data_IF_709491721736
#
_entry.id   IF_709491721736
#
_cell.length_a   1.000
_cell.length_b   1.000
_cell.length_c   1.000
_cell.angle_alpha   90.00
_cell.angle_beta   90.00
_cell.angle_gamma   90.00
#
_symmetry.space_group_name_H-M   'P 1'
#
loop_
_entity.id
_entity.type
_entity.pdbx_description
1 polymer ?
#
# COMPACT_ATOMS: atom_id res chain seq x y z
N UNK A 1 -18.61 7.47 6.28
CA UNK A 1 -18.59 5.93 7.49
C UNK A 1 -17.09 5.96 7.37
N UNK A 2 -16.81 5.37 8.77
CA UNK A 2 -15.10 5.23 8.78
C UNK A 2 -15.15 3.70 9.21
N UNK A 3 -13.88 3.15 7.88
CA UNK A 3 -14.09 1.81 7.41
C UNK A 3 -13.88 0.54 8.75
N UNK A 4 -14.04 -0.40 9.00
CA UNK A 4 -14.40 -1.40 9.51
C UNK A 4 -12.62 -1.93 10.07
N UNK A 5 -11.92 -1.40 11.46
CA UNK A 5 -10.81 -2.34 11.90
C UNK A 5 -10.95 -3.33 12.93
N UNK A 6 -10.02 -4.58 12.54
CA UNK A 6 -9.92 -5.78 13.14
C UNK A 6 -8.58 -6.14 13.98
N UNK A 7 -8.15 -7.28 14.23
CA UNK A 7 -6.72 -7.54 14.91
C UNK A 7 -6.72 -8.81 14.07
N UNK A 8 -5.76 -8.83 13.20
CA UNK A 8 -5.40 -10.31 12.36
C UNK A 8 -3.65 -10.79 12.60
N UNK A 9 -3.38 -11.69 11.81
CA UNK A 9 -2.25 -12.27 12.07
C UNK A 9 -1.52 -11.80 10.76
N UNK A 10 -0.02 -11.79 11.41
CA UNK A 10 0.63 -11.39 10.14
C UNK A 10 1.40 -12.27 9.78
N UNK A 11 0.98 -12.64 8.32
CA UNK A 11 1.70 -13.62 7.78
C UNK A 11 2.72 -14.08 7.48
N UNK A 12 4.23 -13.31 7.43
CA UNK A 12 5.29 -13.63 7.68
C UNK A 12 6.04 -13.68 9.32
N UNK A 13 5.54 -12.84 10.45
CA UNK A 13 6.17 -13.14 11.24
C UNK A 13 5.07 -13.73 12.38
N UNK A 14 3.34 -14.08 12.30
CA UNK A 14 2.29 -14.51 13.02
C UNK A 14 2.07 -13.60 14.01
N UNK A 15 2.84 -12.49 14.53
CA UNK A 15 1.93 -11.33 15.64
C UNK A 15 1.13 -10.11 14.82
N UNK A 16 0.12 -10.46 16.19
CA UNK A 16 -1.29 -9.55 15.93
C UNK A 16 -0.98 -8.38 15.42
N UNK A 17 -1.89 -8.13 14.49
CA UNK A 17 -1.44 -6.00 14.42
C UNK A 17 -3.19 -5.69 13.80
N UNK A 18 -3.57 -4.58 13.49
CA UNK A 18 -4.64 -4.00 13.74
C UNK A 18 -4.58 -3.46 12.22
N UNK A 19 -5.55 -3.83 11.35
CA UNK A 19 -5.66 -3.24 9.75
C UNK A 19 -7.61 -3.29 9.56
N UNK A 20 -7.86 -2.65 8.51
CA UNK A 20 -9.25 -2.46 8.12
C UNK A 20 -9.33 -4.02 7.23
N UNK A 21 -10.91 -4.17 7.74
CA UNK A 21 -11.44 -5.57 7.65
C UNK A 21 -11.52 -5.32 5.94
N UNK A 22 -11.74 -4.19 5.14
CA UNK A 22 -11.93 -3.85 3.55
C UNK A 22 -10.77 -4.43 3.11
N UNK A 23 -9.19 -3.92 3.85
CA UNK A 23 -8.10 -4.15 3.43
C UNK A 23 -7.20 -5.58 3.36
N UNK A 24 -8.44 -5.95 4.45
CA UNK A 24 -7.99 -7.93 4.87
C UNK A 24 -8.81 -8.39 3.96
N UNK A 25 -10.04 -8.42 3.00
CA UNK A 25 -10.90 -8.77 2.30
C UNK A 25 -10.30 -8.71 1.06
N UNK A 26 -9.57 -7.54 0.65
CA UNK A 26 -8.72 -7.53 -1.00
C UNK A 26 -7.43 -7.83 -0.64
N UNK A 27 -6.98 -8.36 0.25
CA UNK A 27 -5.58 -8.91 0.80
C UNK A 27 -4.74 -8.28 0.36
N UNK A 28 -4.62 -6.53 0.72
CA UNK A 28 -3.54 -5.52 1.18
C UNK A 28 -2.80 -6.06 2.46
N UNK A 29 -3.88 -5.51 3.51
CA UNK A 29 -3.58 -5.99 4.90
C UNK A 29 -2.76 -7.36 5.38
N UNK A 30 -1.81 -7.59 4.64
CA UNK A 30 -0.78 -8.81 4.96
C UNK A 30 0.01 -9.13 5.88
N UNK A 31 -0.03 -7.94 6.47
CA UNK A 31 1.56 -7.84 6.91
C UNK A 31 1.28 -6.72 8.11
N UNK A 32 2.14 -7.19 9.55
CA UNK A 32 2.18 -6.06 10.27
C UNK A 32 3.23 -4.65 10.05
N UNK A 33 3.71 -4.93 8.71
CA UNK A 33 4.76 -4.01 8.20
C UNK A 33 5.22 -3.78 7.13
N UNK A 34 5.91 -2.51 6.40
CA UNK A 34 6.12 -2.98 5.36
C UNK A 34 7.76 -3.45 5.41
N UNK A 35 8.30 -3.46 5.85
CA UNK A 35 9.75 -4.56 6.23
C UNK A 35 8.96 -6.15 6.49
N UNK A 36 8.36 -6.38 6.49
CA UNK A 36 7.42 -7.95 6.73
C UNK A 36 7.06 -8.20 5.28
N UNK A 37 6.80 -7.25 4.72
CA UNK A 37 6.22 -7.68 3.64
C UNK A 37 7.27 -7.28 2.79
N UNK A 38 8.36 -6.67 2.41
CA UNK A 38 9.38 -6.40 1.86
C UNK A 38 10.02 -7.64 1.59
N UNK A 39 10.41 -8.32 3.10
CA UNK A 39 11.61 -9.69 3.29
C UNK A 39 10.64 -10.42 2.42
N UNK A 40 9.17 -10.97 2.78
CA UNK A 40 8.51 -11.58 2.11
C UNK A 40 8.62 -11.70 0.23
N UNK A 41 8.83 -10.55 0.09
CA UNK A 41 8.88 -10.31 -1.28
C UNK A 41 10.27 -10.42 -1.89
N UNK A 42 11.47 -10.28 -1.22
CA UNK A 42 12.88 -10.92 -1.61
C UNK A 42 12.75 -12.30 -1.32
N UNK A 43 12.66 -13.11 -0.17
CA UNK A 43 12.40 -14.71 -0.35
C UNK A 43 11.93 -15.16 -1.29
N UNK A 44 10.88 -14.46 -2.04
CA UNK A 44 10.00 -15.00 -3.02
C UNK A 44 10.74 -14.82 -4.44
N UNK A 45 11.03 -13.78 -4.71
CA UNK A 45 11.79 -13.36 -6.12
C UNK A 45 13.38 -13.20 -6.19
N UNK A 46 13.98 -13.36 -5.36
CA UNK A 46 15.64 -13.57 -5.70
C UNK A 46 16.08 -12.46 -5.75
N UNK A 47 15.17 -11.31 -6.10
CA UNK A 47 15.87 -10.28 -6.80
C UNK A 47 15.29 -8.72 -5.74
N UNK A 48 16.63 -8.65 -4.99
CA UNK A 48 17.25 -7.60 -4.53
C UNK A 48 17.69 -6.40 -5.12
N UNK A 49 16.06 -5.11 -4.99
CA UNK A 49 17.02 -4.10 -6.11
C UNK A 49 16.43 -4.00 -7.50
N UNK A 50 14.91 -3.72 -7.34
CA UNK A 50 14.10 -3.41 -8.63
C UNK A 50 12.54 -3.61 -8.89
N UNK A 51 12.03 -3.72 -7.94
CA UNK A 51 10.56 -4.31 -7.87
C UNK A 51 10.25 -3.13 -7.74
N UNK A 52 9.47 -1.97 -8.40
CA UNK A 52 8.50 -0.99 -7.51
C UNK A 52 7.28 -1.36 -6.76
N UNK A 53 7.07 -0.51 -5.86
CA UNK A 53 6.67 -1.11 -4.57
C UNK A 53 5.51 -0.91 -5.61
N UNK A 54 4.60 -1.68 -5.17
CA UNK A 54 2.94 -2.24 -5.37
C UNK A 54 2.45 -1.58 -4.53
N UNK A 55 2.48 -0.03 -5.16
CA UNK A 55 1.46 1.34 -4.02
C UNK A 55 0.03 0.37 -4.28
N UNK A 56 -0.68 0.60 -3.26
CA UNK A 56 -1.94 0.66 -3.40
C UNK A 56 -2.97 1.50 -3.14
N UNK A 57 -2.44 2.50 -3.66
CA UNK A 57 -3.32 4.11 -3.57
C UNK A 57 -3.30 4.39 -5.52
N UNK A 58 -4.45 3.58 -5.30
CA UNK A 58 -5.24 4.57 -6.59
C UNK A 58 -5.48 6.09 -6.30
N UNK A 59 -4.58 7.15 -6.90
CA UNK A 59 -4.76 8.37 -6.95
C UNK A 59 -3.72 8.82 -7.88
N UNK A 60 -4.20 8.72 -9.10
CA UNK A 60 -4.08 9.17 -10.18
C UNK A 60 -2.52 10.05 -10.27
N UNK A 61 -1.24 9.92 -10.04
CA UNK A 61 -0.63 11.47 -10.39
C UNK A 61 -1.26 12.34 -11.48
N UNK A 62 -1.88 13.51 -10.79
CA UNK A 62 -2.38 14.51 -11.93
C UNK A 62 -1.00 14.99 -12.52
N UNK A 63 -1.31 15.04 -13.78
CA UNK A 63 -0.54 15.25 -14.72
C UNK A 63 -0.04 16.67 -14.40
N UNK A 64 1.12 17.42 -14.07
CA UNK A 64 1.69 18.42 -13.95
C UNK A 64 1.48 19.50 -15.55
N UNK A 65 0.15 18.91 -16.21
CA UNK A 65 0.53 19.82 -17.65
C UNK A 65 -1.43 19.92 -17.36
N UNK A 66 -2.14 19.89 -16.21
CA UNK A 66 -3.53 19.91 -16.36
C UNK A 66 -3.66 21.16 -14.90
N UNK A 67 -3.29 21.93 -14.55
CA UNK A 67 -2.33 22.74 -13.45
C UNK A 67 -2.82 24.30 -13.71
N UNK A 68 -2.46 24.43 -14.72
CA UNK A 68 -2.63 26.03 -14.88
C UNK A 68 -2.98 26.97 -16.02
N UNK A 69 -3.87 26.20 -16.94
CA UNK A 69 -4.81 27.42 -17.87
C UNK A 69 -6.35 27.39 -17.34
N UNK A 70 -6.51 27.95 -16.26
CA UNK A 70 -7.76 28.16 -15.71
C UNK A 70 -7.03 29.72 -15.54
N UNK A 71 -7.29 30.31 -16.21
CA UNK A 71 -7.74 32.32 -15.97
C UNK A 71 -6.40 32.76 -15.38
N UNK A 72 -5.95 33.83 -16.67
CA UNK A 72 -5.98 35.59 -16.46
C UNK A 72 -5.76 35.98 -14.64
N UNK A 73 -4.57 36.27 -14.77
CA UNK A 73 -4.44 37.09 -14.04
C UNK A 73 -2.88 37.81 -13.96
N UNK A 74 -3.04 39.13 -14.49
CA UNK A 74 -1.83 40.45 -14.84
C UNK A 74 -0.67 39.77 -15.86
#
# INVERSE_FOLDING_TARGET
MRGATGIYKCARCGDPFRARTADRKRGWARFCSKSCKAIRQTQRTGIGRGGRPVDDDGCRPMHPAELHDHGQWQ
#
